data_IF_369813819573
#
_entry.id   IF_369813819573
#
_cell.length_a   1.000
_cell.length_b   1.000
_cell.length_c   1.000
_cell.angle_alpha   90.00
_cell.angle_beta   90.00
_cell.angle_gamma   90.00
#
_symmetry.space_group_name_H-M   'P 1'
#
loop_
_entity.id
_entity.type
_entity.pdbx_description
1 polymer ?
#
# COMPACT_ATOMS: atom_id res chain seq x y z
N UNK A 1 9.40 14.13 -12.88
CA UNK A 1 9.34 12.79 -12.72
C UNK A 1 8.30 12.09 -12.03
N UNK A 2 7.77 11.27 -12.31
CA UNK A 2 6.01 10.85 -11.78
C UNK A 2 6.96 9.69 -10.31
N UNK A 3 5.96 9.70 -9.70
CA UNK A 3 6.32 8.83 -8.52
C UNK A 3 6.09 7.20 -9.14
N UNK A 4 7.23 6.48 -8.47
CA UNK A 4 6.87 5.04 -9.05
C UNK A 4 5.98 4.40 -8.91
N UNK A 5 4.89 4.52 -7.76
CA UNK A 5 3.71 4.52 -7.79
C UNK A 5 2.29 5.24 -7.42
N UNK A 6 2.41 5.87 -9.14
CA UNK A 6 1.11 6.67 -10.03
C UNK A 6 -0.27 6.31 -9.91
N UNK A 7 -1.01 6.19 -10.20
CA UNK A 7 -2.23 5.92 -10.76
C UNK A 7 -3.07 5.12 -11.27
N UNK A 8 -1.60 4.69 -12.64
CA UNK A 8 -1.40 3.51 -13.08
C UNK A 8 -1.34 2.80 -12.51
N UNK A 9 -0.46 2.55 -11.58
CA UNK A 9 -0.15 1.23 -10.60
C UNK A 9 -1.22 0.32 -10.23
N UNK A 10 -1.09 -1.01 -10.94
CA UNK A 10 -2.10 -1.46 -10.50
C UNK A 10 -1.86 -2.03 -8.64
N UNK A 11 -2.69 -2.70 -8.04
CA UNK A 11 -2.79 -2.55 -6.74
C UNK A 11 -3.63 -4.34 -6.57
N UNK A 12 -2.51 -4.88 -5.87
CA UNK A 12 -3.72 -6.24 -5.70
C UNK A 12 -3.34 -6.67 -4.58
N UNK A 13 -4.20 -6.30 -3.60
CA UNK A 13 -4.07 -7.42 -2.37
C UNK A 13 -4.49 -8.95 -2.39
N UNK A 14 -3.38 -9.08 -1.87
CA UNK A 14 -3.45 -11.18 -1.01
C UNK A 14 -4.92 -11.33 -0.78
N UNK A 15 -4.91 -12.07 -0.06
CA UNK A 15 -6.06 -12.39 0.59
C UNK A 15 -6.60 -12.52 2.68
N UNK A 16 -5.21 -12.79 2.48
CA UNK A 16 -5.18 -11.70 4.48
C UNK A 16 -5.20 -10.30 4.25
N UNK A 17 -4.59 -9.94 3.10
CA UNK A 17 -4.63 -7.65 2.90
C UNK A 17 -5.77 -7.47 2.82
N UNK A 18 -6.58 -8.34 2.40
CA UNK A 18 -7.82 -8.05 1.66
C UNK A 18 -9.35 -8.41 2.99
N UNK A 19 -8.64 -9.15 3.66
CA UNK A 19 -9.64 -9.38 4.87
C UNK A 19 -9.19 -8.00 5.73
N UNK A 20 -8.18 -7.94 6.15
CA UNK A 20 -7.39 -6.65 7.11
C UNK A 20 -8.05 -5.48 6.28
N UNK A 21 -8.02 -5.20 4.96
CA UNK A 21 -8.59 -3.72 4.62
C UNK A 21 -9.77 -3.77 4.99
N UNK A 22 -10.64 -4.98 5.03
CA UNK A 22 -12.08 -5.30 5.29
C UNK A 22 -12.70 -4.82 6.81
N UNK A 23 -11.45 -5.15 7.99
CA UNK A 23 -12.11 -4.93 9.19
C UNK A 23 -11.68 -3.93 9.29
N UNK A 24 -10.41 -3.21 8.97
CA UNK A 24 -10.19 -1.85 8.99
C UNK A 24 -10.57 -0.38 8.64
N UNK A 25 -11.66 -1.64 7.20
CA UNK A 25 -12.22 -0.15 6.69
C UNK A 25 -11.31 0.62 5.54
N UNK A 26 -10.33 0.13 5.33
CA UNK A 26 -9.66 0.41 4.09
C UNK A 26 -9.90 0.41 3.03
N UNK A 27 -9.41 0.98 2.12
CA UNK A 27 -10.05 1.16 0.52
C UNK A 27 -8.57 1.04 -0.46
N UNK A 28 -8.71 0.39 -1.35
CA UNK A 28 -7.62 0.38 -2.59
C UNK A 28 -7.01 1.70 -2.79
N UNK A 29 -8.37 3.09 -2.82
CA UNK A 29 -7.61 4.11 -3.12
C UNK A 29 -7.02 4.48 -1.28
N UNK A 30 -7.25 4.40 -0.20
CA UNK A 30 -6.41 4.55 0.55
C UNK A 30 -5.18 4.40 1.01
N UNK A 31 -4.93 2.75 -0.28
CA UNK A 31 -3.40 2.13 -0.52
C UNK A 31 -2.73 3.40 -0.99
N UNK A 32 -3.02 3.61 -2.38
CA UNK A 32 -2.88 3.93 -3.33
C UNK A 32 -2.68 5.62 -3.03
N UNK A 33 -3.07 6.01 -2.18
CA UNK A 33 -2.67 7.68 -1.33
C UNK A 33 -1.58 7.86 -0.33
N UNK A 34 -1.08 6.32 0.22
CA UNK A 34 -0.19 5.77 1.31
C UNK A 34 1.19 5.72 -0.04
N UNK A 35 1.01 5.15 -1.11
CA UNK A 35 2.20 4.90 -1.71
C UNK A 35 2.52 5.72 -2.84
N UNK A 36 1.39 6.54 -2.74
CA UNK A 36 2.23 7.91 -3.90
C UNK A 36 2.61 8.77 -2.84
N UNK A 37 2.66 9.18 -1.68
CA UNK A 37 3.45 9.78 -0.72
C UNK A 37 4.92 9.72 -0.60
N UNK A 38 5.09 8.94 0.17
CA UNK A 38 6.74 8.86 1.02
C UNK A 38 6.92 7.60 -0.17
N UNK A 39 8.62 7.63 0.06
CA UNK A 39 9.47 6.83 -0.55
C UNK A 39 9.16 5.66 0.99
N UNK A 40 9.21 4.22 0.66
CA UNK A 40 9.23 3.29 1.41
C UNK A 40 10.44 3.12 2.42
N UNK A 41 9.98 3.41 3.64
CA UNK A 41 10.53 3.17 4.94
C UNK A 41 11.69 2.23 5.02
N UNK A 42 11.66 1.41 4.70
CA UNK A 42 12.00 -0.17 4.56
C UNK A 42 12.38 -0.90 3.28
N UNK A 43 12.77 -0.50 2.53
CA UNK A 43 13.15 -0.88 1.10
C UNK A 43 13.86 -2.06 0.97
N UNK A 44 13.34 -3.47 0.71
CA UNK A 44 13.90 -4.56 0.41
C UNK A 44 13.54 -5.31 -0.53
N UNK A 45 14.09 -5.61 -1.28
CA UNK A 45 13.56 -6.83 -2.59
C UNK A 45 12.39 -8.01 -2.26
N UNK A 46 12.36 -8.09 -1.04
CA UNK A 46 11.40 -9.46 -0.60
C UNK A 46 9.96 -8.43 -0.12
N UNK A 47 10.26 -7.15 0.26
CA UNK A 47 9.52 -6.82 1.49
C UNK A 47 9.56 -5.04 1.48
N UNK A 48 8.16 -4.00 1.26
CA UNK A 48 8.33 -3.12 1.59
C UNK A 48 7.93 -2.08 3.16
N UNK A 49 7.68 -1.46 3.32
CA UNK A 49 6.77 -0.68 4.22
C UNK A 49 6.40 0.80 4.45
N UNK A 50 5.58 1.27 4.02
CA UNK A 50 5.34 2.72 3.92
C UNK A 50 3.90 2.82 5.16
N UNK A 51 4.50 3.78 5.50
CA UNK A 51 3.31 4.85 6.18
C UNK A 51 3.13 6.13 5.41
N UNK A 52 1.55 6.35 6.06
CA UNK A 52 1.04 7.33 5.83
C UNK A 52 -0.19 7.62 6.21
N UNK A 53 -1.56 8.17 5.44
CA UNK A 53 -2.78 8.19 6.02
C UNK A 53 -3.66 7.74 4.79
N UNK A 54 -4.90 7.58 4.98
CA UNK A 54 -6.19 7.18 4.81
C UNK A 54 -6.55 8.48 4.16
N UNK A 55 -7.68 8.72 3.51
CA UNK A 55 -8.45 9.20 2.58
C UNK A 55 -8.99 10.36 3.20
N UNK A 56 -9.51 9.52 4.80
CA UNK A 56 -9.97 9.70 6.02
C UNK A 56 -9.00 10.63 7.12
N UNK A 57 -8.02 10.46 6.89
CA UNK A 57 -7.04 10.99 7.66
C UNK A 57 -6.62 10.25 9.17
N UNK A 58 -6.62 8.72 8.62
CA UNK A 58 -6.43 7.82 9.43
C UNK A 58 -4.92 7.16 9.63
N UNK A 59 -4.12 7.32 10.28
CA UNK A 59 -2.68 6.23 10.38
C UNK A 59 -2.90 4.83 9.57
N UNK A 60 -1.74 5.04 8.43
CA UNK A 60 -2.12 3.97 7.67
C UNK A 60 -0.71 3.42 7.37
N UNK A 61 0.13 1.68 7.71
CA UNK A 61 0.78 1.72 7.01
C UNK A 61 0.68 0.24 6.57
N UNK A 62 1.19 -0.04 5.41
CA UNK A 62 0.95 -0.70 3.89
C UNK A 62 2.14 -1.46 4.15
N UNK A 63 2.13 -2.64 3.68
CA UNK A 63 3.03 -3.81 3.99
C UNK A 63 3.10 -4.28 2.64
N UNK A 64 4.03 -4.35 1.18
CA UNK A 64 3.65 -4.69 0.38
C UNK A 64 4.86 -5.17 -0.31
N UNK A 65 5.30 -5.79 -1.66
CA UNK A 65 5.73 -6.67 -2.71
C UNK A 65 5.23 -6.06 -3.95
N UNK A 66 6.92 -5.79 -4.71
CA UNK A 66 6.57 -5.41 -6.09
C UNK A 66 6.54 -6.85 -6.42
N UNK A 67 5.15 -7.41 -7.16
CA UNK A 67 4.99 -8.16 -7.84
C UNK A 67 6.01 -8.41 -9.58
N UNK A 68 5.71 -7.19 -10.21
CA UNK A 68 5.99 -6.53 -11.63
C UNK A 68 6.10 -5.46 -11.87
N UNK A 69 6.57 -4.94 -12.60
CA UNK A 69 7.21 -3.67 -13.60
C UNK A 69 4.76 -3.10 -13.71
N UNK A 70 4.44 -1.60 -12.27
CA UNK A 70 3.24 -1.63 -12.84
C UNK A 70 2.24 -2.16 -11.64
N UNK A 71 2.79 -3.31 -10.66
CA UNK A 71 1.86 -3.88 -9.93
C UNK A 71 2.48 -4.10 -8.56
N UNK A 72 1.78 -3.82 -7.53
CA UNK A 72 2.26 -4.03 -6.42
C UNK A 72 1.66 -5.09 -5.69
N UNK A 73 1.83 -6.21 -4.78
CA UNK A 73 1.41 -6.91 -4.03
C UNK A 73 1.30 -6.46 -2.79
N UNK A 74 -0.03 -6.20 -2.35
CA UNK A 74 -0.28 -5.61 -0.80
C UNK A 74 -0.28 -6.84 0.01
N UNK A 75 0.68 -7.11 1.06
CA UNK A 75 0.75 -8.21 1.91
C UNK A 75 -0.04 -7.91 3.57
N UNK A 76 -0.31 -6.94 3.51
CA UNK A 76 -0.64 -6.53 5.32
C UNK A 76 -1.15 -5.06 5.22
N UNK A 77 -2.44 -4.95 5.94
CA UNK A 77 -2.20 -3.46 6.44
C UNK A 77 -2.22 -3.49 8.06
N UNK A 78 -1.87 -2.15 8.36
CA UNK A 78 -1.81 -1.79 9.51
C UNK A 78 -2.68 -0.79 10.52
N UNK A 79 -3.61 -0.12 10.73
CA UNK A 79 -3.85 0.66 11.48
C UNK A 79 -3.33 1.33 12.56
N UNK A 80 -2.73 1.74 13.30
CA UNK A 80 -1.97 1.89 14.25
C UNK A 80 -2.88 3.18 15.52
#
# INVERSE_FOLDING_TARGET
MPAPYHDAMKITPIRHAHRRMRERRVSVADIRNVLNGRPPMHPSPNKRVQMGRTLDGRRLEVMYTEAKAGEVRVVSVVTP
#
